data_IF_061227789366
#
_entry.id   IF_061227789366
#
_cell.length_a   1.000
_cell.length_b   1.000
_cell.length_c   1.000
_cell.angle_alpha   90.00
_cell.angle_beta   90.00
_cell.angle_gamma   90.00
#
_symmetry.space_group_name_H-M   'P 1'
#
loop_
_entity.id
_entity.type
_entity.pdbx_description
1 polymer ?
#
# COMPACT_ATOMS: atom_id res chain seq x y z
N UNK A 1 -3.06 -31.39 10.09
CA UNK A 1 -4.02 -30.20 9.69
C UNK A 1 -3.58 -28.97 10.30
N UNK A 2 -2.92 -27.81 8.97
CA UNK A 2 -2.12 -27.03 9.25
C UNK A 2 -3.09 -25.93 9.81
N UNK A 3 -2.90 -24.99 11.12
CA UNK A 3 -3.24 -23.87 11.23
C UNK A 3 -2.81 -22.79 10.64
N UNK A 4 -3.86 -22.08 10.10
CA UNK A 4 -3.29 -20.76 9.56
C UNK A 4 -2.86 -19.77 10.65
N UNK A 5 -1.42 -19.72 10.70
CA UNK A 5 -1.17 -18.85 11.18
C UNK A 5 -1.15 -17.72 10.36
N UNK A 6 -2.07 -16.40 10.44
CA UNK A 6 -2.00 -15.37 9.42
C UNK A 6 -1.09 -14.23 10.07
N UNK A 7 0.31 -14.73 9.63
CA UNK A 7 1.06 -13.75 9.79
C UNK A 7 0.93 -12.25 9.54
N UNK A 8 0.63 -11.44 9.60
CA UNK A 8 0.08 -10.20 9.55
C UNK A 8 1.67 -9.15 10.12
N UNK A 9 2.48 -9.16 8.81
CA UNK A 9 3.58 -8.49 9.23
C UNK A 9 3.55 -7.20 9.63
N UNK A 10 3.56 -6.89 11.29
CA UNK A 10 3.72 -5.09 11.59
C UNK A 10 4.77 -4.62 10.84
N UNK A 11 4.58 -3.76 10.26
CA UNK A 11 5.77 -2.78 8.98
C UNK A 11 6.16 -1.66 10.00
N UNK A 12 7.06 -1.73 11.30
CA UNK A 12 7.43 -1.41 11.60
C UNK A 12 8.39 -0.18 10.79
N UNK A 13 7.78 1.60 10.82
CA UNK A 13 8.53 2.14 9.76
C UNK A 13 9.43 3.24 10.77
N UNK A 14 10.56 2.60 10.74
CA UNK A 14 11.93 3.82 10.96
C UNK A 14 13.05 3.58 10.39
N UNK A 15 13.40 4.14 8.98
CA UNK A 15 14.85 3.26 8.50
C UNK A 15 14.82 2.13 7.54
N UNK A 16 13.69 1.62 7.04
CA UNK A 16 13.83 0.68 5.89
C UNK A 16 14.36 0.67 4.31
N UNK A 17 14.90 0.23 4.10
CA UNK A 17 15.23 0.15 2.42
C UNK A 17 14.20 -1.38 2.19
N UNK A 18 12.48 -1.81 2.35
CA UNK A 18 12.33 -2.54 2.49
C UNK A 18 12.14 -2.82 0.42
N UNK A 19 12.24 -3.84 0.37
CA UNK A 19 11.90 -3.84 -1.66
C UNK A 19 11.12 -4.71 -1.36
N UNK A 20 9.59 -4.50 -2.72
CA UNK A 20 9.11 -5.50 -2.77
C UNK A 20 7.92 -6.33 -1.74
N UNK A 21 7.50 -4.66 -1.06
CA UNK A 21 5.96 -4.83 -0.49
C UNK A 21 5.00 -4.72 -0.92
N UNK A 22 4.18 -5.69 -0.30
CA UNK A 22 2.10 -6.07 -0.86
C UNK A 22 1.44 -5.66 0.00
N UNK A 23 0.87 -4.31 -0.49
CA UNK A 23 -0.22 -3.38 0.68
C UNK A 23 -1.45 -4.45 0.32
N UNK A 24 -2.45 -4.35 0.94
CA UNK A 24 -3.79 -4.97 0.81
C UNK A 24 -4.45 -3.30 1.01
N UNK A 25 -5.51 -3.00 0.35
CA UNK A 25 -5.92 -1.10 0.43
C UNK A 25 -7.54 -1.87 0.33
N UNK A 26 -8.66 -0.90 0.88
CA UNK A 26 -9.51 -1.16 0.28
C UNK A 26 -10.14 0.66 -0.46
N UNK A 27 -10.80 -0.46 -1.72
CA UNK A 27 -11.19 0.68 -3.08
C UNK A 27 -12.12 1.25 -2.11
N UNK A 28 -12.61 2.61 -3.07
CA UNK A 28 -14.05 3.28 -2.58
C UNK A 28 -15.39 2.44 -2.30
N UNK A 29 -15.54 1.27 -3.04
CA UNK A 29 -16.84 0.74 -3.15
C UNK A 29 -16.58 -0.55 -1.99
N UNK A 30 -15.44 -0.13 -1.19
CA UNK A 30 -15.24 -1.27 -0.29
C UNK A 30 -14.61 -2.36 -0.84
N UNK A 31 -14.31 -2.67 -1.36
CA UNK A 31 -13.47 -3.98 -2.13
C UNK A 31 -11.56 -3.70 -1.99
N UNK A 32 -11.79 -5.13 -1.66
CA UNK A 32 -9.67 -5.14 -1.06
C UNK A 32 -9.36 -5.23 -2.24
N UNK A 33 -8.49 -4.59 -2.19
CA UNK A 33 -7.30 -4.27 -3.65
C UNK A 33 -5.75 -4.62 -3.39
N UNK A 34 -5.10 -5.49 -4.05
CA UNK A 34 -3.81 -5.65 -3.44
C UNK A 34 -2.65 -5.06 -4.56
N UNK A 35 -1.57 -4.44 -4.13
CA UNK A 35 -0.54 -3.16 -4.64
C UNK A 35 1.07 -4.20 -4.71
N UNK A 36 1.41 -4.18 -5.19
CA UNK A 36 3.01 -4.50 -5.28
C UNK A 36 3.72 -3.44 -5.29
N UNK A 37 4.44 -3.32 -4.15
CA UNK A 37 5.51 -2.15 -4.50
C UNK A 37 6.53 -1.89 -4.19
N UNK A 38 7.41 -1.84 -5.16
CA UNK A 38 8.78 -1.88 -5.29
C UNK A 38 9.38 -1.21 -3.99
N UNK A 39 9.13 0.27 -3.69
CA UNK A 39 9.57 0.65 -2.76
C UNK A 39 8.83 2.00 -1.88
N UNK A 40 8.87 1.95 -1.02
CA UNK A 40 8.22 2.65 -0.04
C UNK A 40 9.11 3.95 0.66
N UNK A 41 9.41 5.38 0.21
CA UNK A 41 10.23 6.18 0.77
C UNK A 41 9.36 7.38 1.42
N UNK A 42 9.82 7.39 2.67
CA UNK A 42 9.25 9.05 3.55
C UNK A 42 9.82 9.97 3.09
N UNK A 43 8.34 10.57 2.48
CA UNK A 43 8.26 11.77 1.92
C UNK A 43 7.93 13.00 2.80
N UNK A 44 7.27 12.77 3.82
CA UNK A 44 6.78 14.07 4.83
C UNK A 44 5.89 13.61 5.93
N UNK A 45 6.57 13.42 7.38
CA UNK A 45 5.58 13.80 8.30
C UNK A 45 4.95 15.08 8.71
N UNK A 46 3.45 15.39 9.37
CA UNK A 46 2.86 16.36 9.85
C UNK A 46 1.76 15.81 10.65
N UNK A 47 1.30 16.88 10.89
CA UNK A 47 0.19 16.75 11.58
C UNK A 47 -1.72 16.97 10.72
N UNK A 48 -2.54 16.57 10.66
CA UNK A 48 -3.57 17.05 10.31
C UNK A 48 -4.73 16.70 11.30
N UNK A 49 -5.88 17.87 11.07
CA UNK A 49 -7.27 18.01 11.66
C UNK A 49 -8.02 17.02 10.86
N UNK A 50 -8.44 16.05 11.87
CA UNK A 50 -9.79 15.08 11.04
C UNK A 50 -10.52 15.92 10.98
N UNK A 51 -12.04 15.53 9.86
CA UNK A 51 -13.58 15.99 10.48
C UNK A 51 -13.75 16.09 11.50
N UNK A 52 -13.85 15.62 12.99
CA UNK A 52 -13.75 15.64 14.06
C UNK A 52 -13.37 17.09 14.83
N UNK A 53 -12.65 17.80 13.67
CA UNK A 53 -11.23 18.46 14.60
C UNK A 53 -10.56 17.85 15.42
N UNK A 54 -10.03 16.45 15.36
CA UNK A 54 -8.87 15.82 16.25
C UNK A 54 -7.98 16.20 15.22
N UNK A 55 -6.57 16.35 16.13
CA UNK A 55 -5.17 16.43 15.34
C UNK A 55 -4.58 15.21 15.42
N UNK A 56 -4.32 14.74 14.48
CA UNK A 56 -3.98 13.56 14.08
C UNK A 56 -1.77 13.33 13.17
N UNK A 57 -1.26 12.42 14.03
CA UNK A 57 -0.08 12.67 13.20
C UNK A 57 -0.66 11.67 11.74
N UNK A 58 0.22 12.66 10.66
CA UNK A 58 0.24 11.46 9.42
C UNK A 58 1.67 11.46 8.42
N UNK A 59 1.76 10.96 7.63
CA UNK A 59 2.81 10.36 7.54
C UNK A 59 2.64 10.13 5.75
N UNK A 60 3.37 10.59 5.35
CA UNK A 60 3.16 10.90 3.71
C UNK A 60 4.60 9.93 2.99
N UNK A 61 4.39 8.72 2.33
CA UNK A 61 5.00 7.86 1.32
C UNK A 61 5.14 8.65 0.00
N UNK A 62 6.22 8.56 -0.20
CA UNK A 62 6.63 7.70 -2.32
C UNK A 62 6.60 6.58 -2.47
N UNK A 63 5.48 5.90 -3.24
CA UNK A 63 5.38 4.67 -3.53
C UNK A 63 5.93 4.41 -5.27
N UNK A 64 6.73 3.53 -5.15
CA UNK A 64 6.79 2.95 -6.85
C UNK A 64 5.89 1.50 -6.71
N UNK A 65 5.04 1.42 -7.52
CA UNK A 65 3.97 0.76 -7.35
C UNK A 65 4.23 -0.50 -9.02
N UNK A 66 4.33 -1.45 -8.86
CA UNK A 66 4.15 -2.49 -10.11
C UNK A 66 2.80 -2.61 -10.64
N UNK A 67 2.86 -2.54 -11.64
CA UNK A 67 1.75 -2.53 -12.48
C UNK A 67 1.88 -3.36 -14.17
N UNK A 68 1.04 -4.55 -13.99
CA UNK A 68 0.98 -4.83 -15.27
C UNK A 68 0.20 -5.03 -16.17
N UNK A 69 0.62 -4.31 -17.51
CA UNK A 69 -0.35 -4.09 -18.67
C UNK A 69 0.61 -4.49 -19.74
N UNK A 70 -0.93 -5.35 -20.63
CA UNK A 70 -0.54 -5.45 -22.00
C UNK A 70 0.79 -7.00 -21.94
N UNK A 71 1.18 -7.44 -20.89
CA UNK A 71 1.88 -8.59 -20.33
C UNK A 71 3.30 -7.84 -20.36
N UNK A 72 3.40 -6.40 -20.39
CA UNK A 72 4.57 -5.79 -19.55
C UNK A 72 4.20 -4.96 -18.48
N UNK A 73 5.59 -5.10 -17.69
CA UNK A 73 5.80 -4.38 -16.76
C UNK A 73 5.75 -3.02 -16.37
N UNK A 74 4.85 -2.57 -15.96
CA UNK A 74 5.06 -0.88 -15.74
C UNK A 74 5.58 -0.60 -14.20
N UNK A 75 6.16 0.70 -13.63
CA UNK A 75 6.14 0.94 -12.59
C UNK A 75 5.75 2.62 -12.61
N UNK A 76 4.30 2.94 -11.49
CA UNK A 76 3.91 4.04 -11.65
C UNK A 76 4.01 4.63 -10.03
N UNK A 77 4.32 5.64 -10.01
CA UNK A 77 4.70 6.57 -8.45
C UNK A 77 3.66 6.81 -7.88
N UNK A 78 3.13 7.11 -6.58
CA UNK A 78 2.10 6.92 -6.20
C UNK A 78 2.51 7.67 -4.77
N UNK A 79 1.72 8.47 -4.08
CA UNK A 79 1.44 9.05 -3.02
C UNK A 79 0.76 8.21 -1.97
N UNK A 80 1.65 7.62 -0.61
CA UNK A 80 0.68 7.17 0.10
C UNK A 80 0.94 7.44 1.54
N UNK A 81 -0.27 7.98 2.23
CA UNK A 81 -1.00 8.81 3.29
C UNK A 81 -1.07 7.37 4.48
N UNK A 82 0.12 7.19 5.35
CA UNK A 82 -0.67 6.87 6.42
C UNK A 82 -1.01 7.43 7.70
N UNK A 83 -1.58 7.23 8.71
CA UNK A 83 -2.36 7.52 9.72
C UNK A 83 -1.60 6.43 10.74
N UNK A 84 -1.02 6.68 11.58
CA UNK A 84 -0.01 5.61 12.04
C UNK A 84 -1.31 5.10 13.25
N UNK A 85 -1.74 6.65 13.84
CA UNK A 85 -2.62 5.83 14.92
C UNK A 85 -3.96 5.26 15.27
N UNK A 86 -4.37 4.93 13.92
CA UNK A 86 -5.45 4.45 13.27
C UNK A 86 -4.36 2.75 12.71
N UNK A 87 -3.68 2.69 12.29
CA UNK A 87 -3.12 1.73 11.27
C UNK A 87 -3.99 2.19 10.19
N UNK A 88 -3.81 3.22 9.25
CA UNK A 88 -4.74 2.96 8.21
C UNK A 88 -4.07 3.63 7.02
N UNK A 89 -3.69 3.20 5.89
CA UNK A 89 -3.34 3.33 4.69
C UNK A 89 -4.13 4.16 3.23
N UNK A 90 -3.60 4.93 2.87
CA UNK A 90 -4.54 5.72 1.44
C UNK A 90 -3.71 5.85 0.69
N UNK A 91 -3.76 5.60 -0.84
CA UNK A 91 -3.45 5.99 -1.79
C UNK A 91 -3.77 8.01 -2.14
N UNK A 92 -3.49 8.90 -1.97
CA UNK A 92 -3.27 10.20 -2.03
C UNK A 92 -3.88 9.82 -3.82
N UNK A 93 -4.73 11.05 -4.11
CA UNK A 93 -5.50 11.43 -5.73
C UNK A 93 -6.11 9.52 -6.44
N UNK A 94 -6.37 10.13 -7.55
CA UNK A 94 -6.73 8.66 -8.47
C UNK A 94 -5.52 7.69 -8.53
N UNK A 95 -6.20 5.98 -8.29
CA UNK A 95 -5.13 5.08 -8.52
C UNK A 95 -5.92 3.96 -9.80
N UNK A 96 -6.72 4.84 -10.52
CA UNK A 96 -7.16 3.53 -11.34
C UNK A 96 -6.03 3.08 -12.50
N UNK A 97 -5.48 4.06 -12.75
CA UNK A 97 -3.94 3.71 -13.70
C UNK A 97 -3.30 2.72 -13.15
N UNK A 98 -3.58 2.26 -11.46
CA UNK A 98 -3.18 0.52 -10.66
C UNK A 98 -4.30 -0.25 -11.12
N UNK A 99 -5.36 -0.39 -11.34
CA UNK A 99 -6.39 -1.00 -11.41
C UNK A 99 -6.39 -1.55 -12.94
N UNK A 100 -5.71 -1.46 -13.89
CA UNK A 100 -5.81 -1.88 -15.48
C UNK A 100 -5.01 -2.94 -15.38
N UNK A 101 -4.52 -3.77 -14.33
CA UNK A 101 -3.75 -4.86 -14.32
C UNK A 101 -4.49 -5.95 -14.37
N UNK A 102 -4.08 -7.08 -14.68
CA UNK A 102 -4.91 -8.68 -14.99
C UNK A 102 -4.69 -8.61 -13.64
N UNK A 103 -5.79 -9.79 -12.98
CA UNK A 103 -6.82 -10.03 -11.34
C UNK A 103 -5.48 -10.79 -11.12
N UNK A 104 -5.27 -10.27 -10.16
CA UNK A 104 -4.26 -10.58 -9.09
C UNK A 104 -4.29 -11.95 -9.25
N UNK A 105 -3.01 -12.61 -9.37
CA UNK A 105 -2.81 -14.33 -9.42
C UNK A 105 -2.42 -14.81 -8.06
N UNK A 106 -3.25 -15.48 -7.27
CA UNK A 106 -2.56 -15.49 -5.57
C UNK A 106 -1.66 -16.52 -5.97
N UNK A 107 -1.51 -17.47 -7.00
CA UNK A 107 -0.37 -18.49 -7.03
C UNK A 107 1.09 -18.04 -7.01
N UNK A 108 1.04 -16.44 -7.63
CA UNK A 108 2.50 -15.81 -7.05
C UNK A 108 3.00 -15.57 -5.90
N UNK A 109 2.21 -16.29 -4.32
CA UNK A 109 2.87 -16.09 -3.56
C UNK A 109 3.38 -17.46 -3.07
N UNK A 110 3.47 -18.90 -3.81
CA UNK A 110 3.86 -19.95 -3.67
C UNK A 110 5.09 -20.18 -4.03
N UNK A 111 5.19 -18.72 -4.66
CA UNK A 111 7.09 -19.38 -5.36
C UNK A 111 8.39 -18.17 -4.97
N UNK A 112 8.04 -17.70 -3.60
CA UNK A 112 8.84 -17.08 -3.17
C UNK A 112 9.28 -17.48 -1.85
#
# INVERSE_FOLDING_TARGET
>A
MSDMQEVRKEVKISGIKEDNIWMELFDWAGKVRYFHINCLLLHKSTIETNRNRKDMAVVYYKGRVAVQKDKKREIRTKIFKSIPEIQKWYICDEYEDLLRTEPYNKKLRVYQ
#
